data_IF_764729713433
#
_entry.id   IF_764729713433
#
_cell.length_a   1.000
_cell.length_b   1.000
_cell.length_c   1.000
_cell.angle_alpha   90.00
_cell.angle_beta   90.00
_cell.angle_gamma   90.00
#
_symmetry.space_group_name_H-M   'P 1'
#
loop_
_entity.id
_entity.type
_entity.pdbx_description
1 polymer ?
#
# COMPACT_ATOMS: atom_id res chain seq x y z
N UNK A 1 -5.22 19.76 -2.99
CA UNK A 1 -5.27 18.58 -2.31
C UNK A 1 -5.05 17.35 -3.61
N UNK A 2 -5.17 18.23 -4.63
CA UNK A 2 -5.87 17.62 -5.83
C UNK A 2 -4.20 17.41 -6.68
N UNK A 3 -3.48 17.83 -6.74
CA UNK A 3 -2.20 17.97 -7.13
C UNK A 3 -0.74 16.38 -6.87
N UNK A 4 -1.41 16.43 -5.69
CA UNK A 4 -1.63 14.80 -4.89
C UNK A 4 -1.56 13.79 -5.50
N UNK A 5 -2.87 13.89 -5.49
CA UNK A 5 -3.71 12.48 -6.42
C UNK A 5 -3.52 12.72 -7.35
N UNK A 6 -3.39 13.37 -8.53
CA UNK A 6 -2.88 12.80 -10.12
C UNK A 6 -1.90 12.35 -9.93
N UNK A 7 -0.30 11.97 -9.02
CA UNK A 7 0.53 11.49 -8.72
C UNK A 7 0.18 10.00 -8.39
N UNK A 8 -1.05 9.83 -7.86
CA UNK A 8 -1.82 8.40 -7.56
C UNK A 8 -1.81 7.59 -8.67
N UNK A 9 -2.08 6.34 -9.41
CA UNK A 9 -2.41 5.69 -10.44
C UNK A 9 -3.80 5.00 -9.38
N UNK A 10 -4.35 5.04 -8.43
CA UNK A 10 -5.12 4.53 -7.64
C UNK A 10 -6.01 5.62 -7.22
N UNK A 11 -5.67 7.13 -8.23
CA UNK A 11 -6.46 8.32 -7.83
C UNK A 11 -7.06 8.32 -6.64
N UNK A 12 -6.77 8.20 -5.09
CA UNK A 12 -7.15 7.99 -3.90
C UNK A 12 -6.18 8.04 -3.21
N UNK A 13 -5.78 8.86 -1.88
CA UNK A 13 -5.57 8.78 -0.91
C UNK A 13 -5.20 7.25 -0.11
N UNK A 14 -4.34 6.93 0.40
CA UNK A 14 -4.22 6.14 1.42
C UNK A 14 -5.00 6.10 2.53
N UNK A 15 -5.44 5.54 3.34
CA UNK A 15 -5.76 5.21 4.14
C UNK A 15 -5.41 4.44 5.75
N UNK A 16 -5.45 4.79 7.20
CA UNK A 16 -4.56 4.08 7.85
C UNK A 16 -5.17 2.18 7.94
N UNK A 17 -6.65 2.17 7.30
CA UNK A 17 -7.31 0.58 6.98
C UNK A 17 -6.43 0.03 6.00
N UNK A 18 -5.95 0.79 4.73
CA UNK A 18 -5.00 0.08 3.87
C UNK A 18 -3.86 -0.30 4.58
N UNK A 19 -3.12 -0.11 5.35
CA UNK A 19 -2.27 -0.36 5.86
C UNK A 19 -2.27 -1.68 6.92
N UNK A 20 -3.49 -1.47 7.31
CA UNK A 20 -3.78 -2.22 8.74
C UNK A 20 -4.24 -3.63 7.87
N UNK A 21 -4.73 -3.56 6.68
CA UNK A 21 -4.98 -4.56 5.97
C UNK A 21 -3.87 -5.99 5.48
N UNK A 22 -2.74 -4.93 5.53
CA UNK A 22 -1.67 -5.77 4.49
C UNK A 22 -0.67 -6.00 5.89
N UNK A 23 -0.79 -5.08 7.37
CA UNK A 23 -0.43 -6.16 8.88
C UNK A 23 -0.96 -7.51 8.62
N UNK A 24 -2.45 -7.45 8.81
CA UNK A 24 -3.33 -8.93 8.98
C UNK A 24 -2.84 -9.16 8.05
N UNK A 25 -2.75 -9.29 6.49
CA UNK A 25 -2.37 -10.61 5.47
C UNK A 25 -1.47 -10.88 6.16
N UNK A 26 -0.11 -9.96 6.22
CA UNK A 26 1.16 -10.75 6.65
C UNK A 26 1.16 -11.33 7.78
N UNK A 27 0.66 -11.09 8.52
CA UNK A 27 0.61 -11.84 9.87
C UNK A 27 -0.46 -13.00 10.19
N UNK A 28 -1.41 -13.08 9.53
CA UNK A 28 -2.35 -14.40 9.20
C UNK A 28 -2.18 -15.05 8.15
N UNK A 29 -1.75 -14.79 6.94
CA UNK A 29 -1.72 -15.32 5.55
C UNK A 29 -0.43 -15.76 4.93
N UNK A 30 0.66 -14.80 5.59
CA UNK A 30 1.57 -14.87 4.47
C UNK A 30 2.99 -15.74 4.85
N UNK A 31 2.48 -17.14 5.05
CA UNK A 31 3.29 -18.18 6.03
C UNK A 31 4.90 -18.20 5.35
N UNK A 32 5.25 -18.26 4.09
CA UNK A 32 6.62 -18.47 3.23
C UNK A 32 6.96 -16.97 3.05
N UNK A 33 6.52 -16.16 3.77
CA UNK A 33 7.32 -15.07 3.28
C UNK A 33 8.26 -14.08 4.76
N UNK A 34 9.85 -13.49 4.14
CA UNK A 34 10.40 -12.80 5.19
C UNK A 34 11.39 -11.93 4.10
N UNK A 35 12.01 -10.92 5.05
CA UNK A 35 13.10 -9.68 4.73
C UNK A 35 12.28 -8.90 3.38
N UNK A 36 11.18 -9.14 2.89
CA UNK A 36 10.49 -8.41 2.27
C UNK A 36 9.71 -6.68 2.77
N UNK A 37 10.32 -5.97 1.68
CA UNK A 37 9.54 -4.63 2.81
C UNK A 37 8.04 -4.11 0.92
N UNK A 38 7.19 -4.14 1.67
CA UNK A 38 6.05 -3.88 1.05
C UNK A 38 5.46 -2.24 0.71
N UNK A 39 5.76 -2.20 -0.70
CA UNK A 39 5.38 -0.73 -0.78
C UNK A 39 3.28 -0.39 -0.37
N UNK A 40 3.19 0.48 0.33
CA UNK A 40 2.02 1.34 0.51
C UNK A 40 1.94 2.49 -0.04
N UNK A 41 1.82 2.63 -1.67
CA UNK A 41 1.82 3.93 -2.07
C UNK A 41 0.77 4.08 -3.47
N UNK A 42 -0.47 3.39 -2.94
CA UNK A 42 -1.18 3.60 -4.97
C UNK A 42 -0.71 3.07 -6.58
N UNK A 43 0.46 3.11 -6.04
CA UNK A 43 1.14 3.20 -7.65
C UNK A 43 2.44 4.16 -7.55
N UNK A 44 2.40 4.59 -6.66
CA UNK A 44 3.18 6.25 -7.15
C UNK A 44 4.27 6.13 -7.65
N UNK A 45 5.25 4.65 -7.02
CA UNK A 45 5.94 4.61 -7.80
C UNK A 45 6.36 4.29 -9.50
N UNK A 46 5.47 3.80 -9.74
CA UNK A 46 5.33 2.96 -11.34
C UNK A 46 5.37 4.13 -11.95
N UNK A 47 4.45 5.71 -11.48
CA UNK A 47 4.63 6.57 -12.33
C UNK A 47 5.11 7.69 -12.13
#
# INVERSE_FOLDING_TARGET
QDAYLARVPLARAGTPLDAAEVVRWLALDAHYITGEVLRLDGGRWLA
#
